data_IF_625575306936
#
_entry.id   IF_625575306936
#
_cell.length_a   1.000
_cell.length_b   1.000
_cell.length_c   1.000
_cell.angle_alpha   90.00
_cell.angle_beta   90.00
_cell.angle_gamma   90.00
#
_symmetry.space_group_name_H-M   'P 1'
#
loop_
_entity.id
_entity.type
_entity.pdbx_description
1 polymer ?
#
# COMPACT_ATOMS: atom_id res chain seq x y z
N UNK A 1 -11.56 -17.54 -14.91
CA UNK A 1 -10.08 -18.12 -15.05
C UNK A 1 -10.12 -18.39 -13.29
N UNK A 2 -8.99 -19.61 -13.05
CA UNK A 2 -8.51 -19.79 -11.61
C UNK A 2 -8.03 -19.23 -10.84
N UNK A 3 -8.67 -18.78 -10.11
CA UNK A 3 -8.30 -17.80 -8.92
C UNK A 3 -6.89 -18.09 -8.53
N UNK A 4 -6.67 -18.96 -8.39
CA UNK A 4 -4.72 -19.19 -8.18
C UNK A 4 -4.19 -18.75 -9.40
N UNK A 5 -4.19 -18.78 -10.51
CA UNK A 5 -4.37 -18.04 -11.35
C UNK A 5 -3.84 -16.59 -11.67
N UNK A 6 -4.46 -16.06 -11.18
CA UNK A 6 -4.82 -14.28 -10.70
C UNK A 6 -3.74 -14.25 -9.62
N UNK A 7 -3.36 -14.59 -8.18
CA UNK A 7 -3.02 -14.75 -7.49
C UNK A 7 -1.44 -14.76 -8.24
N UNK A 8 -0.81 -15.86 -8.54
CA UNK A 8 0.44 -16.25 -9.42
C UNK A 8 0.15 -14.58 -9.93
N UNK A 9 -0.51 -14.18 -11.01
CA UNK A 9 -0.16 -13.14 -11.84
C UNK A 9 0.22 -11.62 -10.93
N UNK A 10 -0.77 -11.76 -9.78
CA UNK A 10 -0.01 -10.74 -9.07
C UNK A 10 1.12 -10.51 -8.48
N UNK A 11 1.29 -11.49 -7.49
CA UNK A 11 2.78 -11.95 -7.21
C UNK A 11 3.81 -11.63 -8.07
N UNK A 12 3.87 -12.30 -9.38
CA UNK A 12 4.87 -12.12 -10.19
C UNK A 12 4.79 -10.79 -11.08
N UNK A 13 4.03 -9.85 -10.67
CA UNK A 13 3.93 -8.52 -11.36
C UNK A 13 4.78 -7.87 -10.34
N UNK A 14 4.25 -8.12 -8.74
CA UNK A 14 5.03 -7.16 -7.55
C UNK A 14 6.46 -8.05 -7.84
N UNK A 15 7.08 -8.82 -8.09
CA UNK A 15 8.57 -9.06 -8.20
C UNK A 15 9.19 -8.50 -9.33
N UNK A 16 8.31 -7.96 -10.20
CA UNK A 16 8.84 -7.48 -11.61
C UNK A 16 8.84 -5.88 -11.19
N UNK A 17 7.98 -5.37 -10.53
CA UNK A 17 7.76 -3.78 -9.46
C UNK A 17 9.12 -3.68 -8.91
N UNK A 18 9.57 -4.64 -8.10
CA UNK A 18 10.36 -4.50 -6.90
C UNK A 18 11.64 -4.85 -8.18
N UNK A 19 11.47 -5.41 -9.09
CA UNK A 19 12.89 -5.69 -9.68
C UNK A 19 13.20 -4.20 -10.58
N UNK A 20 12.26 -3.18 -11.27
CA UNK A 20 12.34 -1.99 -11.71
C UNK A 20 12.73 -1.26 -10.98
N UNK A 21 12.30 -1.68 -9.35
CA UNK A 21 12.56 -0.17 -8.11
C UNK A 21 14.19 -0.25 -7.72
N UNK A 22 14.54 -1.68 -8.05
CA UNK A 22 15.80 -1.88 -8.31
C UNK A 22 16.78 -1.68 -8.94
N UNK A 23 16.40 -1.78 -10.56
CA UNK A 23 17.29 -0.83 -11.41
C UNK A 23 17.37 0.64 -10.93
N UNK A 24 16.27 0.99 -10.89
CA UNK A 24 16.69 2.71 -10.82
C UNK A 24 17.66 2.84 -9.56
N UNK A 25 17.61 2.13 -8.58
CA UNK A 25 18.24 2.74 -7.54
C UNK A 25 19.56 2.29 -7.71
N UNK A 26 20.17 0.67 -9.06
CA UNK A 26 21.27 0.72 -9.08
C UNK A 26 21.96 1.46 -10.02
N UNK A 27 21.06 2.36 -11.04
CA UNK A 27 21.40 3.34 -11.71
C UNK A 27 21.85 4.60 -10.99
N UNK A 28 21.63 4.85 -9.84
CA UNK A 28 21.81 5.71 -8.44
C UNK A 28 22.88 5.55 -7.83
N UNK A 29 23.84 4.16 -8.12
CA UNK A 29 25.06 3.92 -7.35
C UNK A 29 24.67 3.01 -6.10
N UNK A 30 23.68 3.03 -5.67
CA UNK A 30 23.08 1.62 -4.52
C UNK A 30 23.63 -0.02 -4.89
N UNK A 31 23.94 -0.12 -3.77
CA UNK A 31 24.30 -1.67 -4.13
C UNK A 31 22.65 -2.50 -3.56
N UNK A 32 22.25 -2.62 -4.48
CA UNK A 32 20.98 -3.78 -4.56
C UNK A 32 21.59 -4.87 -4.21
N UNK A 33 22.63 -5.32 -4.60
CA UNK A 33 23.19 -7.06 -3.95
C UNK A 33 23.14 -6.56 -2.81
N UNK A 34 23.68 -6.31 -2.32
CA UNK A 34 24.18 -6.30 -1.04
C UNK A 34 22.80 -5.62 0.34
N UNK A 35 21.77 -5.04 -0.15
CA UNK A 35 20.98 -4.52 -0.32
C UNK A 35 19.80 -5.36 0.01
N UNK A 36 19.71 -6.78 -0.85
CA UNK A 36 18.68 -7.58 -1.08
C UNK A 36 19.28 -8.70 -0.08
N UNK A 37 20.64 -8.91 -0.02
CA UNK A 37 21.37 -10.20 0.85
C UNK A 37 20.99 -9.53 2.58
N UNK A 38 21.11 -8.51 2.44
CA UNK A 38 21.14 -8.10 3.92
C UNK A 38 19.62 -8.17 4.63
N UNK A 39 18.54 -8.30 3.88
CA UNK A 39 17.00 -8.02 4.01
C UNK A 39 16.31 -9.45 4.01
N UNK A 40 17.15 -10.08 3.32
CA UNK A 40 16.73 -11.77 3.03
C UNK A 40 15.48 -12.61 3.74
N UNK A 41 16.22 -12.53 4.99
CA UNK A 41 15.74 -13.22 6.13
C UNK A 41 14.46 -12.50 6.86
N UNK A 42 14.69 -11.63 6.82
CA UNK A 42 13.89 -10.37 7.57
C UNK A 42 12.57 -10.42 7.24
N UNK A 43 12.18 -10.30 5.67
CA UNK A 43 11.54 -10.38 4.69
C UNK A 43 9.83 -11.60 5.08
N UNK A 44 10.26 -12.81 5.63
CA UNK A 44 9.76 -13.38 6.21
C UNK A 44 8.84 -13.69 7.03
N UNK A 45 9.52 -12.55 8.15
CA UNK A 45 9.05 -12.53 9.49
C UNK A 45 7.38 -11.81 9.59
N UNK A 46 6.45 -12.41 10.16
CA UNK A 46 5.54 -11.95 10.02
C UNK A 46 4.99 -11.57 12.02
N UNK A 47 3.77 -10.96 12.36
CA UNK A 47 3.39 -10.60 13.32
C UNK A 47 2.64 -11.72 13.71
N UNK A 48 2.18 -11.70 14.99
CA UNK A 48 0.88 -12.41 15.29
C UNK A 48 -0.69 -11.79 14.66
N UNK A 49 -1.16 -12.82 14.01
CA UNK A 49 -2.75 -11.88 13.32
C UNK A 49 -3.29 -11.37 14.33
N UNK A 50 -3.21 -11.23 15.69
CA UNK A 50 -4.23 -10.18 16.48
C UNK A 50 -3.44 -9.51 16.72
N UNK A 51 -2.40 -9.11 16.38
CA UNK A 51 -1.22 -8.14 16.74
C UNK A 51 -2.04 -6.67 15.92
N UNK A 52 -1.74 -5.65 16.88
CA UNK A 52 -1.54 -4.46 16.47
C UNK A 52 -0.15 -3.45 16.56
N UNK A 53 0.69 -3.46 15.91
CA UNK A 53 2.13 -2.67 15.70
C UNK A 53 1.60 -1.14 15.20
N UNK A 54 0.56 -0.77 14.59
CA UNK A 54 0.14 0.60 14.23
C UNK A 54 1.21 0.69 13.61
N UNK A 55 1.60 1.89 13.80
CA UNK A 55 2.64 3.03 13.29
C UNK A 55 4.11 2.69 13.59
N UNK A 56 4.47 1.73 14.58
CA UNK A 56 5.46 1.43 15.08
C UNK A 56 6.95 0.66 14.25
N UNK A 57 8.28 1.28 14.35
CA UNK A 57 9.20 0.47 13.86
C UNK A 57 9.62 -1.08 14.48
N UNK A 58 9.08 -1.95 14.02
CA UNK A 58 9.38 -2.81 14.85
C UNK A 58 10.47 -4.16 14.07
N UNK A 59 11.25 -3.79 13.14
CA UNK A 59 12.24 -4.00 12.49
C UNK A 59 13.15 -2.98 12.20
N UNK A 60 14.51 -3.25 11.05
CA UNK A 60 15.49 -2.62 10.53
C UNK A 60 15.08 -2.38 8.83
N UNK A 61 14.62 -3.43 8.35
CA UNK A 61 14.27 -3.80 7.19
C UNK A 61 13.69 -2.18 6.14
N UNK A 62 13.06 -1.54 7.30
CA UNK A 62 12.20 -0.25 6.38
C UNK A 62 11.01 -0.47 6.08
N UNK A 63 10.27 -2.00 6.10
CA UNK A 63 9.31 -2.13 4.93
C UNK A 63 8.01 -1.50 5.64
N UNK A 64 7.17 -1.35 4.82
CA UNK A 64 5.48 -0.58 5.29
C UNK A 64 5.28 -1.74 6.04
N UNK A 65 4.92 -1.18 7.24
CA UNK A 65 4.16 -2.21 8.42
C UNK A 65 2.91 -3.17 7.82
N UNK A 66 2.53 -2.52 6.87
CA UNK A 66 1.15 -3.65 6.71
C UNK A 66 1.89 -4.40 6.22
N UNK A 67 3.06 -4.67 5.65
CA UNK A 67 3.43 -5.92 5.30
C UNK A 67 4.12 -7.43 6.43
N UNK A 68 4.24 -6.66 7.65
CA UNK A 68 4.10 -7.13 9.20
C UNK A 68 3.33 -8.13 8.91
N UNK A 69 2.09 -7.53 9.00
CA UNK A 69 0.56 -8.63 9.34
C UNK A 69 0.25 -9.93 8.06
N UNK A 70 0.11 -10.93 8.92
CA UNK A 70 -0.28 -12.51 7.99
C UNK A 70 -1.31 -11.71 6.98
N UNK A 71 -1.50 -12.52 6.00
CA UNK A 71 -2.55 -12.86 5.51
C UNK A 71 -2.93 -13.92 5.37
N UNK A 72 -3.96 -14.52 5.50
CA UNK A 72 -4.31 -15.79 6.35
C UNK A 72 -5.72 -15.99 5.69
N UNK A 73 -6.12 -15.18 5.20
CA UNK A 73 -7.79 -15.72 4.41
C UNK A 73 -8.05 -15.12 2.87
N UNK A 74 -8.82 -15.89 2.26
CA UNK A 74 -9.32 -15.24 1.28
C UNK A 74 -9.79 -13.98 1.32
N UNK A 75 -10.86 -13.24 2.29
CA UNK A 75 -10.94 -12.21 2.82
C UNK A 75 -9.78 -11.14 2.99
N UNK A 76 -9.03 -11.39 3.68
CA UNK A 76 -7.51 -10.85 3.56
C UNK A 76 -6.97 -10.31 2.87
N UNK A 77 -6.32 -11.01 1.42
CA UNK A 77 -6.07 -11.22 0.55
C UNK A 77 -6.78 -9.77 -0.54
N UNK A 78 -8.19 -9.82 -0.54
CA UNK A 78 -8.86 -9.34 -1.33
C UNK A 78 -9.17 -7.49 -0.41
N UNK A 79 -9.10 -7.93 0.62
CA UNK A 79 -9.10 -6.11 1.63
C UNK A 79 -7.86 -5.62 1.72
N UNK A 80 -6.60 -6.50 1.84
CA UNK A 80 -5.70 -5.83 1.76
C UNK A 80 -5.17 -5.38 0.28
N UNK A 81 -5.64 -6.30 -1.21
CA UNK A 81 -5.39 -5.47 -2.35
C UNK A 81 -6.57 -4.49 -2.48
N UNK A 82 -7.47 -4.34 -1.98
CA UNK A 82 -8.41 -3.37 -1.99
C UNK A 82 -8.04 -1.84 -1.24
N UNK A 83 -7.61 -1.86 -0.02
CA UNK A 83 -6.96 -0.97 0.45
C UNK A 83 -5.58 -0.51 0.17
N UNK A 84 -4.67 -1.22 0.23
CA UNK A 84 -2.78 -0.73 0.34
C UNK A 84 -3.03 -1.20 -1.45
N UNK A 85 -3.35 -1.72 -2.60
CA UNK A 85 -3.14 -0.92 -3.70
C UNK A 85 -3.26 0.06 -4.23
N UNK A 86 -4.08 0.30 -3.37
CA UNK A 86 -5.06 1.88 -4.16
C UNK A 86 -4.38 2.90 -2.98
N UNK A 87 -4.17 2.27 -1.76
CA UNK A 87 -3.07 3.66 -0.98
C UNK A 87 -1.45 3.81 -1.38
N UNK A 88 -1.38 2.41 -2.32
CA UNK A 88 0.09 2.98 -2.49
C UNK A 88 0.26 3.30 -3.88
N UNK A 89 -1.06 3.21 -4.97
CA UNK A 89 -1.54 4.03 -5.93
C UNK A 89 -1.38 5.54 -5.87
N UNK A 90 -2.39 6.01 -4.83
CA UNK A 90 -2.35 7.54 -4.57
C UNK A 90 -0.95 7.98 -3.90
N UNK A 91 0.00 7.06 -2.99
CA UNK A 91 1.27 7.61 -3.16
C UNK A 91 2.09 7.62 -4.55
N UNK A 92 1.80 6.97 -5.32
CA UNK A 92 2.92 7.05 -6.66
C UNK A 92 2.41 8.12 -7.59
N UNK A 93 0.79 8.43 -7.14
CA UNK A 93 0.49 9.42 -7.98
C UNK A 93 1.18 10.50 -8.79
N UNK A 94 1.68 11.08 -7.57
CA UNK A 94 2.17 12.33 -7.51
C UNK A 94 3.75 12.34 -8.42
N UNK A 95 4.32 10.99 -8.57
CA UNK A 95 5.73 10.79 -9.19
C UNK A 95 5.22 10.70 -11.08
N UNK A 96 4.15 10.78 -11.55
CA UNK A 96 3.73 11.07 -12.89
C UNK A 96 4.54 12.70 -13.28
N UNK A 97 4.66 13.21 -12.18
CA UNK A 97 5.14 14.76 -12.22
C UNK A 97 6.38 14.78 -11.37
N UNK A 98 7.47 13.63 -11.14
CA UNK A 98 8.58 13.91 -10.41
C UNK A 98 9.60 14.25 -11.38
N UNK A 99 10.35 15.30 -10.42
CA UNK A 99 11.54 15.57 -11.69
C UNK A 99 12.50 14.67 -11.88
N UNK A 100 12.78 13.41 -11.45
CA UNK A 100 13.23 12.60 -11.68
C UNK A 100 13.08 11.86 -13.12
N UNK A 101 13.19 11.96 -14.17
CA UNK A 101 12.57 11.06 -15.42
C UNK A 101 12.47 9.67 -15.41
N UNK A 102 13.90 9.04 -15.29
CA UNK A 102 13.68 7.65 -15.22
C UNK A 102 12.40 7.03 -14.21
N UNK A 103 12.15 7.49 -13.13
CA UNK A 103 11.49 6.95 -12.03
C UNK A 103 9.48 6.92 -12.74
N UNK A 104 9.66 8.30 -13.59
CA UNK A 104 8.34 8.42 -14.06
C UNK A 104 7.97 8.05 -15.49
N UNK A 105 9.16 7.21 -16.58
CA UNK A 105 9.02 6.36 -17.06
C UNK A 105 8.78 5.21 -16.71
N UNK A 106 9.37 4.45 -15.71
CA UNK A 106 9.28 3.50 -15.08
C UNK A 106 8.12 2.97 -14.26
N UNK A 107 7.61 4.46 -13.39
CA UNK A 107 5.72 4.00 -13.18
C UNK A 107 4.41 3.98 -13.83
N UNK A 108 5.09 4.50 -14.82
CA UNK A 108 3.76 4.56 -16.23
C UNK A 108 3.51 2.40 -16.49
N UNK A 109 4.88 1.85 -16.49
CA UNK A 109 4.57 0.55 -16.67
C UNK A 109 3.57 -0.09 -15.53
N UNK A 110 4.03 0.19 -14.34
CA UNK A 110 3.78 -0.86 -13.38
C UNK A 110 2.34 0.09 -12.53
N UNK A 111 1.64 1.07 -13.35
CA UNK A 111 0.27 2.06 -13.11
C UNK A 111 -1.10 0.81 -14.27
N UNK A 112 -0.22 0.77 -15.08
CA UNK A 112 -0.65 -0.47 -15.99
C UNK A 112 -1.20 -1.49 -15.70
N UNK A 113 -0.16 -2.52 -14.78
CA UNK A 113 -0.43 -3.48 -14.40
C UNK A 113 -1.27 -3.57 -12.86
N UNK A 114 -1.39 -2.34 -12.30
CA UNK A 114 -2.19 -2.49 -11.06
C UNK A 114 -3.41 -2.28 -11.41
N UNK A 115 -3.99 -1.58 -12.74
CA UNK A 115 -5.43 -1.57 -12.90
C UNK A 115 -6.06 -3.07 -12.82
N UNK A 116 -5.04 -3.93 -13.49
CA UNK A 116 -5.65 -5.40 -13.42
C UNK A 116 -5.83 -5.96 -11.62
N UNK A 117 -5.20 -5.20 -10.94
CA UNK A 117 -4.92 -5.78 -9.36
C UNK A 117 -6.30 -4.86 -8.92
N UNK A 118 -6.65 -3.58 -9.29
CA UNK A 118 -7.71 -2.95 -8.68
C UNK A 118 -8.72 -3.15 -8.82
N UNK A 119 -9.12 -4.05 -10.22
CA UNK A 119 -10.32 -4.43 -10.85
C UNK A 119 -10.53 -5.67 -10.02
N UNK A 120 -9.80 -6.76 -9.54
CA UNK A 120 -9.64 -7.95 -9.27
C UNK A 120 -10.23 -7.68 -7.83
N UNK A 121 -9.77 -6.54 -7.05
CA UNK A 121 -10.30 -6.58 -5.83
C UNK A 121 -11.37 -5.92 -5.74
N UNK A 122 -11.57 -4.74 -6.84
CA UNK A 122 -13.43 -4.40 -6.44
C UNK A 122 -14.46 -5.45 -6.93
N UNK A 123 -14.03 -6.54 -7.40
CA UNK A 123 -15.01 -7.53 -8.54
C UNK A 123 -14.89 -8.77 -7.20
N UNK A 124 -14.16 -8.97 -6.14
CA UNK A 124 -13.89 -9.67 -5.11
C UNK A 124 -14.88 -8.97 -3.97
N UNK A 125 -14.22 -8.12 -3.45
CA UNK A 125 -15.15 -6.98 -2.42
C UNK A 125 -16.33 -6.84 -2.59
N UNK A 126 -16.94 -6.60 -4.02
CA UNK A 126 -18.94 -6.74 -4.28
C UNK A 126 -19.58 -8.26 -3.87
N UNK A 127 -18.65 -8.94 -4.51
CA UNK A 127 -19.21 -10.43 -4.25
C UNK A 127 -19.16 -11.15 -2.45
N UNK A 128 -18.29 -10.44 -1.96
CA UNK A 128 -17.92 -11.05 -0.34
C UNK A 128 -19.24 -9.72 0.36
N UNK A 129 -19.01 -8.68 0.19
CA UNK A 129 -20.32 -7.71 0.65
C UNK A 129 -21.71 -7.87 0.32
N UNK A 130 -22.22 -7.98 -0.80
CA UNK A 130 -23.24 -7.99 -1.40
C UNK A 130 -23.90 -9.63 -0.54
N UNK A 131 -23.38 -10.48 -0.73
CA UNK A 131 -23.66 -12.05 0.39
C UNK A 131 -23.85 -12.18 1.69
N UNK A 132 -24.73 -12.04 2.02
CA UNK A 132 -25.48 -12.40 3.62
C UNK A 132 -24.76 -13.15 3.89
N UNK A 133 -23.90 -14.06 3.76
CA UNK A 133 -23.23 -14.89 4.40
C UNK A 133 -21.42 -14.57 4.72
N UNK A 134 -21.21 -13.89 3.73
CA UNK A 134 -19.97 -13.01 4.08
C UNK A 134 -19.95 -12.00 4.57
N UNK A 135 -20.94 -10.88 4.11
CA UNK A 135 -21.74 -9.60 4.81
C UNK A 135 -20.70 -8.93 6.07
N UNK A 136 -20.98 -9.52 7.23
CA UNK A 136 -20.35 -9.91 8.52
C UNK A 136 -18.98 -9.21 8.75
N UNK A 137 -18.02 -11.05 8.05
CA UNK A 137 -16.98 -11.32 7.59
C UNK A 137 -16.07 -9.92 6.58
N UNK A 138 -16.21 -9.76 5.66
CA UNK A 138 -15.99 -8.16 4.39
C UNK A 138 -16.08 -7.00 5.28
N UNK A 139 -16.96 -6.84 6.36
CA UNK A 139 -17.12 -5.51 6.89
C UNK A 139 -16.09 -5.89 7.87
N UNK A 140 -15.51 -7.05 8.95
CA UNK A 140 -14.97 -6.45 9.83
C UNK A 140 -13.07 -6.88 9.19
N UNK A 141 -13.06 -7.32 8.22
CA UNK A 141 -11.71 -7.40 7.19
C UNK A 141 -11.57 -6.17 6.42
N UNK A 142 -12.55 -5.51 6.12
CA UNK A 142 -12.12 -4.06 5.43
C UNK A 142 -11.63 -3.39 6.60
N UNK A 143 -12.31 -3.41 7.93
CA UNK A 143 -12.37 -2.48 9.08
C UNK A 143 -10.58 -2.78 9.62
N UNK A 144 -10.27 -3.88 9.51
CA UNK A 144 -8.93 -3.94 9.68
C UNK A 144 -8.20 -3.23 8.56
N UNK A 145 -8.30 -4.08 7.46
CA UNK A 145 -7.23 -3.40 6.89
C UNK A 145 -7.17 -2.07 6.44
N UNK A 146 -8.55 -1.47 6.64
CA UNK A 146 -8.70 0.16 6.26
C UNK A 146 -7.42 1.06 7.24
N UNK A 147 -7.30 0.56 8.33
CA UNK A 147 -6.83 0.97 9.44
C UNK A 147 -5.68 1.15 9.22
N UNK A 148 -5.35 -0.10 8.95
CA UNK A 148 -3.27 -0.39 8.92
C UNK A 148 -3.12 -0.02 7.51
N UNK A 149 -4.16 0.69 6.24
CA UNK A 149 -3.74 1.31 5.27
C UNK A 149 -3.52 2.70 5.68
N UNK A 150 -4.43 3.07 6.31
CA UNK A 150 -4.24 4.77 6.86
C UNK A 150 -3.28 5.13 7.87
N UNK A 151 -2.90 4.29 8.92
CA UNK A 151 -1.43 3.99 9.18
C UNK A 151 -0.03 4.55 8.08
N UNK A 152 -0.22 4.18 6.71
CA UNK A 152 1.44 4.02 6.08
C UNK A 152 1.51 5.51 5.46
N UNK A 153 0.30 6.39 5.71
CA UNK A 153 0.23 7.92 4.54
C UNK A 153 1.74 9.09 5.42
N UNK A 154 2.07 8.73 6.48
CA UNK A 154 2.95 9.49 7.79
C UNK A 154 2.23 10.95 8.24
N UNK A 155 2.87 11.44 9.17
CA UNK A 155 1.90 12.59 9.60
C UNK A 155 2.12 14.32 8.43
N UNK A 156 1.36 14.77 8.18
CA UNK A 156 1.57 15.93 7.67
C UNK A 156 2.41 16.92 8.27
N UNK A 157 2.90 17.87 7.24
CA UNK A 157 3.83 18.96 7.04
C UNK A 157 5.18 18.34 7.85
N UNK A 158 5.50 17.01 7.27
CA UNK A 158 7.24 16.58 7.57
C UNK A 158 8.43 17.65 7.04
N UNK A 159 8.99 17.94 7.43
CA UNK A 159 10.09 18.33 6.74
C UNK A 159 11.15 17.72 5.60
N UNK A 160 10.46 16.58 5.43
CA UNK A 160 11.24 15.59 4.25
C UNK A 160 10.17 15.66 3.34
N UNK A 161 8.86 15.43 3.60
CA UNK A 161 7.59 15.53 2.35
C UNK A 161 8.07 17.22 2.06
N UNK A 162 8.11 18.16 2.74
CA UNK A 162 8.55 19.58 2.26
C UNK A 162 9.63 19.70 1.48
N UNK A 163 10.73 18.84 1.85
CA UNK A 163 12.31 18.45 0.96
C UNK A 163 11.56 18.34 -0.55
N UNK A 164 11.30 16.85 -0.46
CA UNK A 164 10.47 15.81 -1.94
C UNK A 164 9.81 17.04 -2.28
N UNK A 165 8.89 17.53 -1.94
CA UNK A 165 8.39 18.83 -2.92
C UNK A 165 8.56 19.82 -3.29
N UNK A 166 9.74 20.47 -2.15
CA UNK A 166 11.21 21.52 -3.06
C UNK A 166 11.28 21.09 -4.11
N UNK A 167 11.89 19.62 -4.31
CA UNK A 167 12.32 19.08 -5.43
C UNK A 167 11.77 18.10 -6.67
N UNK A 168 10.50 18.73 -6.13
CA UNK A 168 9.00 18.13 -7.07
C UNK A 168 9.96 16.39 -7.45
N UNK A 169 9.75 15.91 -5.96
CA UNK A 169 9.92 14.21 -5.89
C UNK A 169 8.56 14.13 -5.81
N UNK A 170 7.97 14.63 -5.38
CA UNK A 170 6.15 14.52 -4.51
C UNK A 170 5.58 15.82 -4.96
N UNK A 171 4.28 15.92 -5.04
CA UNK A 171 3.42 17.25 -5.40
C UNK A 171 2.63 17.54 -4.10
N UNK A 172 2.08 16.54 -3.61
CA UNK A 172 1.38 16.44 -2.39
C UNK A 172 1.83 16.58 -1.11
N UNK A 173 1.11 17.05 0.14
CA UNK A 173 1.50 16.49 1.31
C UNK A 173 0.77 15.19 1.70
N UNK A 174 1.75 14.17 2.78
CA UNK A 174 0.99 13.01 3.26
C UNK A 174 -0.42 13.06 3.45
N UNK A 175 -0.80 14.00 4.15
CA UNK A 175 -2.42 14.19 4.64
C UNK A 175 -3.48 14.32 3.11
N UNK A 176 -2.85 15.30 2.00
CA UNK A 176 -3.13 15.95 1.22
C UNK A 176 -3.69 14.37 0.76
N UNK A 177 -2.76 13.38 0.15
CA UNK A 177 -2.89 12.37 -0.37
C UNK A 177 -3.81 11.20 0.60
N UNK A 178 -3.60 10.79 1.99
CA UNK A 178 -4.57 10.22 2.80
C UNK A 178 -5.84 10.80 2.55
N UNK A 179 -6.41 11.96 2.64
CA UNK A 179 -7.92 12.14 2.31
C UNK A 179 -8.51 12.23 1.19
N UNK A 180 -7.58 12.02 0.04
CA UNK A 180 -8.09 11.85 -1.53
C UNK A 180 -8.27 10.23 -2.27
N UNK A 181 -6.91 9.55 -0.73
CA UNK A 181 -7.46 8.10 -0.63
C UNK A 181 -8.81 7.54 -0.07
N UNK A 182 -8.96 8.12 1.70
CA UNK A 182 -9.92 7.98 2.60
C UNK A 182 -11.16 8.56 1.51
N UNK A 183 -11.64 9.59 0.82
CA UNK A 183 -12.63 9.85 -0.13
C UNK A 183 -12.85 8.93 -1.39
N UNK A 184 -11.95 8.30 -2.16
CA UNK A 184 -12.42 7.32 -2.46
C UNK A 184 -12.61 5.68 -2.08
N UNK A 185 -12.22 5.40 -1.47
CA UNK A 185 -12.31 4.25 -0.65
C UNK A 185 -14.03 4.29 0.19
N UNK A 186 -14.20 5.12 0.71
CA UNK A 186 -15.73 5.84 1.27
C UNK A 186 -16.72 5.56 0.19
N UNK A 187 -16.27 6.01 -1.13
CA UNK A 187 -17.31 6.03 -2.13
C UNK A 187 -17.13 5.04 -2.57
N UNK A 188 -16.21 3.93 -2.43
CA UNK A 188 -16.89 2.48 -3.06
C UNK A 188 -17.21 1.47 -1.94
N UNK A 189 -16.53 2.09 -0.78
CA UNK A 189 -17.02 0.83 0.09
C UNK A 189 -18.67 0.97 0.57
N UNK A 190 -19.30 2.19 0.32
CA UNK A 190 -20.96 2.63 -0.17
C UNK A 190 -21.75 2.01 -0.70
N UNK A 191 -21.15 1.98 -2.13
CA UNK A 191 -21.39 1.37 -3.94
C UNK A 191 -21.57 -0.07 -3.09
N UNK A 192 -21.24 -0.77 -2.26
CA UNK A 192 -21.40 -2.13 -1.82
C UNK A 192 -21.92 -2.39 -0.04
N UNK A 193 -21.98 -1.86 0.57
CA UNK A 193 -22.90 -1.84 1.83
C UNK A 193 -22.04 -1.69 2.84
N UNK A 194 -20.66 -1.82 3.12
CA UNK A 194 -19.87 -1.96 4.09
C UNK A 194 -19.54 0.19 4.30
N UNK A 195 -19.59 -0.24 5.93
CA UNK A 195 -18.93 1.36 6.54
C UNK A 195 -17.57 1.61 6.82
N UNK A 196 -17.22 2.49 6.63
CA UNK A 196 -15.83 2.66 6.77
C UNK A 196 -15.53 3.09 8.33
N UNK A 197 -14.51 2.57 9.09
CA UNK A 197 -14.69 2.62 10.39
C UNK A 197 -13.92 4.09 10.72
N UNK A 198 -14.09 4.33 11.68
CA UNK A 198 -13.18 5.59 12.31
C UNK A 198 -12.17 5.49 12.74
N UNK A 199 -11.38 6.53 11.30
CA UNK A 199 -9.73 6.64 11.97
C UNK A 199 -9.37 7.53 12.59
N UNK A 200 -9.33 7.17 14.01
CA UNK A 200 -8.44 8.54 14.69
C UNK A 200 -7.34 8.37 15.21
N UNK A 201 -6.36 9.05 14.48
CA UNK A 201 -4.71 9.19 14.42
C UNK A 201 -4.18 10.03 15.86
N UNK A 202 -3.54 9.23 16.70
CA UNK A 202 -2.72 10.32 17.58
C UNK A 202 -1.48 10.48 16.36
N UNK A 203 -1.17 11.87 16.05
CA UNK A 203 -0.30 12.81 15.11
C UNK A 203 0.66 12.21 15.43
N UNK A 204 1.45 12.65 16.81
CA UNK A 204 2.74 12.42 17.22
C UNK A 204 3.32 11.20 17.12
N UNK A 205 2.33 10.07 17.13
CA UNK A 205 2.54 8.94 16.91
C UNK A 205 3.26 8.11 15.28
N UNK A 206 2.31 8.93 14.65
CA UNK A 206 2.72 8.73 13.03
C UNK A 206 3.90 8.57 13.19
N UNK A 207 4.33 8.39 12.05
CA UNK A 207 5.99 8.27 11.03
C UNK A 207 5.66 9.86 10.61
N UNK A 208 6.99 10.74 10.56
CA UNK A 208 7.19 11.45 9.79
C UNK A 208 6.84 11.59 8.43
N UNK A 209 7.25 10.22 8.55
CA UNK A 209 7.27 9.81 6.24
C UNK A 209 6.17 8.61 6.32
N UNK A 210 5.63 8.39 5.28
CA UNK A 210 5.11 8.14 4.39
C UNK A 210 6.19 6.41 4.56
N UNK A 211 5.62 5.40 4.98
CA UNK A 211 6.03 4.27 5.10
C UNK A 211 5.95 3.12 3.53
N UNK A 212 5.95 3.83 2.36
CA UNK A 212 6.00 3.82 1.23
C UNK A 212 6.73 5.15 0.97
N UNK A 213 7.67 5.04 1.06
CA UNK A 213 8.75 6.40 0.20
C UNK A 213 8.26 6.14 -1.39
N UNK A 214 7.52 7.24 -2.07
CA UNK A 214 7.42 6.99 -3.31
C UNK A 214 9.09 7.37 -3.55
#
# INVERSE_FOLDING_TARGET
>A
MDEKHVVAQIVKDEIRHATVMYGLLADLGVDVGGHVSAHDEIFTMRVAADADIGTERITSDKRVNIFYYPIDTWADFIFFNFCMDRGAGHQLEDVRHCSYGPWVRAIEGIFKEEKFHIRHGEYWVKRLAEDPKTHDEAQTTFGKWYIRTMNIFGRPGSAKNALYRRYRLKLRDNDEVRRTFAAEVKDKAGEVGLTVPEWAPVWDRLPEEAQIPG
#
